data_IF_058807255579
#
_entry.id   IF_058807255579
#
_cell.length_a   1.000
_cell.length_b   1.000
_cell.length_c   1.000
_cell.angle_alpha   90.00
_cell.angle_beta   90.00
_cell.angle_gamma   90.00
#
_symmetry.space_group_name_H-M   'P 1'
#
loop_
_entity.id
_entity.type
_entity.pdbx_description
1 polymer ?
#
# COMPACT_ATOMS: atom_id res chain seq x y z
N UNK A 1 34.93 45.69 4.24
CA UNK A 1 35.78 46.29 5.26
C UNK A 1 34.42 46.68 5.93
N UNK A 2 33.45 46.16 6.61
CA UNK A 2 33.42 44.97 8.28
C UNK A 2 33.34 45.69 9.11
N UNK A 3 32.97 45.84 10.06
CA UNK A 3 31.84 44.35 10.73
C UNK A 3 30.66 44.16 11.13
N UNK A 4 30.09 42.99 11.02
CA UNK A 4 29.39 41.99 11.95
C UNK A 4 29.31 42.53 13.17
N UNK A 5 27.96 42.22 13.66
CA UNK A 5 27.73 41.54 15.57
C UNK A 5 26.66 40.65 15.54
N UNK A 6 26.63 39.71 15.57
CA UNK A 6 25.64 38.42 15.70
C UNK A 6 25.05 38.88 16.93
N UNK A 7 23.57 38.36 17.18
CA UNK A 7 22.97 38.10 18.34
C UNK A 7 22.30 36.95 18.80
N UNK A 8 22.69 35.26 18.62
CA UNK A 8 21.92 34.43 18.75
C UNK A 8 20.79 34.97 19.66
N UNK A 9 19.60 34.56 19.04
CA UNK A 9 18.51 34.66 19.99
C UNK A 9 17.71 33.20 19.55
N UNK A 10 17.50 32.59 20.99
CA UNK A 10 17.02 31.24 20.92
C UNK A 10 15.90 30.66 20.33
N UNK A 11 15.44 29.59 19.60
CA UNK A 11 14.30 29.08 19.13
C UNK A 11 13.80 28.36 20.33
N UNK A 12 13.13 29.24 20.29
CA UNK A 12 12.06 29.09 21.31
C UNK A 12 11.08 27.86 20.93
N UNK A 13 10.47 27.24 21.56
CA UNK A 13 9.85 25.66 20.86
C UNK A 13 8.33 26.28 21.03
N UNK A 14 8.12 27.11 19.04
CA UNK A 14 6.84 27.09 19.09
C UNK A 14 5.53 26.15 19.91
N UNK A 15 5.24 26.41 20.75
CA UNK A 15 4.33 25.62 21.69
C UNK A 15 2.73 25.86 20.72
N UNK A 16 2.06 24.61 20.08
CA UNK A 16 1.39 24.70 19.24
C UNK A 16 0.39 25.64 19.52
N UNK A 17 -0.08 26.71 18.82
CA UNK A 17 -1.25 27.65 19.24
C UNK A 17 -2.43 27.09 19.62
N UNK A 18 -3.16 26.04 20.33
CA UNK A 18 -3.81 26.28 20.66
C UNK A 18 -5.12 27.24 20.45
N UNK A 19 -6.09 26.83 19.74
CA UNK A 19 -6.96 28.11 19.04
C UNK A 19 -7.69 28.83 20.31
N UNK A 20 -7.40 29.96 20.69
CA UNK A 20 -8.00 30.64 21.73
C UNK A 20 -9.60 31.90 21.07
N UNK A 21 -9.93 31.05 22.25
CA UNK A 21 -11.73 31.83 21.58
C UNK A 21 -12.43 31.23 21.54
N UNK A 22 -12.89 29.90 21.39
CA UNK A 22 -13.68 28.85 20.61
C UNK A 22 -14.65 29.40 22.49
N UNK A 23 -15.95 29.19 21.86
CA UNK A 23 -17.14 29.49 22.94
C UNK A 23 -17.63 28.06 23.87
N UNK A 24 -16.99 27.14 23.46
CA UNK A 24 -17.25 25.68 24.22
C UNK A 24 -15.95 25.98 25.46
N UNK A 25 -16.67 25.17 26.27
CA UNK A 25 -15.97 24.86 27.59
C UNK A 25 -14.83 23.83 27.29
N UNK A 26 -13.82 24.58 27.78
CA UNK A 26 -12.42 23.29 27.63
C UNK A 26 -13.12 22.27 28.07
N UNK A 27 -12.55 21.07 27.54
CA UNK A 27 -12.89 19.60 28.14
C UNK A 27 -12.26 19.46 29.59
N UNK A 28 -12.48 18.60 30.35
CA UNK A 28 -11.73 18.79 31.68
C UNK A 28 -10.62 17.78 31.45
N UNK A 29 -8.70 18.14 31.64
CA UNK A 29 -8.13 17.07 30.73
C UNK A 29 -8.02 15.82 32.01
N UNK A 30 -8.47 15.68 33.46
CA UNK A 30 -8.61 13.63 33.76
C UNK A 30 -9.90 13.27 32.66
N UNK A 31 -11.05 14.20 32.36
CA UNK A 31 -12.10 13.54 32.01
C UNK A 31 -11.49 13.03 30.26
N UNK A 32 -10.51 13.64 29.88
CA UNK A 32 -10.22 13.57 28.00
C UNK A 32 -9.23 11.97 28.79
N UNK A 33 -8.34 12.24 29.83
CA UNK A 33 -7.58 11.21 29.98
C UNK A 33 -8.56 9.52 29.93
N UNK A 34 -9.43 9.85 30.27
CA UNK A 34 -10.37 8.56 30.99
C UNK A 34 -10.97 8.32 29.68
N UNK A 35 -11.26 8.84 28.56
CA UNK A 35 -11.94 9.08 27.18
C UNK A 35 -11.21 8.21 26.28
N UNK A 36 -9.73 8.69 26.19
CA UNK A 36 -8.65 8.33 25.52
C UNK A 36 -8.30 6.72 25.90
N UNK A 37 -7.80 6.27 27.33
CA UNK A 37 -8.04 5.40 28.01
C UNK A 37 -8.88 4.37 27.66
N UNK A 38 -10.33 4.89 27.85
CA UNK A 38 -11.44 3.76 27.66
C UNK A 38 -11.51 3.96 25.96
N UNK A 39 -11.03 4.44 24.80
CA UNK A 39 -11.18 3.95 23.45
C UNK A 39 -10.03 3.78 22.83
N UNK A 40 -8.71 3.24 23.44
CA UNK A 40 -7.96 2.75 23.40
C UNK A 40 -7.95 1.11 24.20
N UNK A 41 -9.02 1.21 24.92
CA UNK A 41 -9.18 -0.57 26.03
C UNK A 41 -10.43 -1.24 24.40
N UNK A 42 -11.21 0.32 24.13
CA UNK A 42 -12.25 -0.57 23.29
C UNK A 42 -11.91 -1.08 21.94
N UNK A 43 -10.71 -0.04 21.25
CA UNK A 43 -10.05 -0.92 20.42
C UNK A 43 -8.95 -2.38 20.55
N UNK A 44 -7.93 -2.62 22.08
CA UNK A 44 -7.87 -3.47 22.25
C UNK A 44 -8.77 -4.61 21.90
N UNK A 45 -10.12 -4.20 22.44
CA UNK A 45 -10.88 -5.53 22.96
C UNK A 45 -11.73 -5.84 21.43
N UNK A 46 -11.96 -4.66 20.93
CA UNK A 46 -11.94 -5.08 19.44
C UNK A 46 -10.75 -5.93 18.21
N UNK A 47 -9.24 -5.81 18.10
CA UNK A 47 -8.75 -6.44 17.97
C UNK A 47 -8.70 -7.85 18.15
N UNK A 48 -8.85 -7.70 19.96
CA UNK A 48 -8.70 -9.58 20.38
C UNK A 48 -9.97 -10.44 19.98
N UNK A 49 -10.83 -9.62 19.82
CA UNK A 49 -12.58 -10.29 19.00
C UNK A 49 -11.83 -11.13 17.70
N UNK A 50 -11.64 -10.08 16.70
CA UNK A 50 -11.22 -9.80 15.04
C UNK A 50 -10.32 -10.85 15.19
N UNK A 51 -9.09 -11.22 16.08
CA UNK A 51 -8.03 -12.30 16.28
C UNK A 51 -7.99 -13.73 16.63
N UNK A 52 -10.19 -13.72 17.63
CA UNK A 52 -10.41 -15.13 17.42
C UNK A 52 -10.68 -15.92 15.94
N UNK A 53 -10.94 -14.88 14.51
CA UNK A 53 -11.43 -15.49 13.52
C UNK A 53 -9.86 -15.95 12.97
N UNK A 54 -9.80 -16.67 12.27
CA UNK A 54 -8.59 -17.53 11.96
C UNK A 54 -8.30 -16.40 10.65
N UNK A 55 -9.66 -16.35 9.96
CA UNK A 55 -9.19 -15.59 8.29
C UNK A 55 -8.61 -14.35 8.60
N UNK A 56 -9.13 -13.85 9.57
CA UNK A 56 -8.33 -12.57 10.22
C UNK A 56 -7.07 -12.33 10.45
N UNK A 57 -6.93 -13.53 11.55
CA UNK A 57 -5.43 -13.97 11.82
C UNK A 57 -4.32 -14.36 10.26
N UNK A 58 -5.16 -15.00 9.79
CA UNK A 58 -4.35 -15.26 8.20
C UNK A 58 -3.97 -13.92 7.52
N UNK A 59 -4.66 -12.88 7.15
CA UNK A 59 -4.71 -11.94 6.76
C UNK A 59 -4.00 -11.13 6.95
N UNK A 60 -3.62 -10.57 8.52
CA UNK A 60 -2.99 -10.26 9.71
C UNK A 60 -1.42 -10.40 9.60
N UNK A 61 -1.10 -11.40 9.12
CA UNK A 61 -0.29 -12.39 8.88
C UNK A 61 0.39 -11.66 7.75
N UNK A 62 -0.46 -11.38 6.55
CA UNK A 62 -0.02 -11.69 5.22
C UNK A 62 -0.04 -12.74 4.39
N UNK A 63 -0.76 -12.74 3.47
CA UNK A 63 -0.40 -14.31 2.55
C UNK A 63 -0.67 -13.69 1.25
N UNK A 64 0.47 -15.01 0.64
CA UNK A 64 -0.30 -15.00 -1.17
C UNK A 64 -1.63 -15.58 -1.31
N UNK A 65 -2.20 -15.49 -2.75
CA UNK A 65 -2.99 -15.87 -3.38
C UNK A 65 -2.75 -16.33 -4.38
N UNK A 66 -3.37 -17.51 -4.80
CA UNK A 66 -3.36 -17.59 -6.93
C UNK A 66 -4.11 -17.86 -7.38
N UNK A 67 -5.67 -16.52 -7.79
CA UNK A 67 -6.66 -16.79 -8.95
C UNK A 67 -6.02 -17.44 -9.89
N UNK A 68 -6.88 -18.48 -10.07
CA UNK A 68 -6.45 -18.89 -11.94
C UNK A 68 -7.47 -18.13 -12.74
N UNK A 69 -7.35 -17.80 -13.76
CA UNK A 69 -7.97 -17.41 -14.83
C UNK A 69 -8.78 -18.78 -15.57
N UNK A 70 -9.98 -18.76 -15.85
CA UNK A 70 -10.82 -19.71 -16.77
C UNK A 70 -10.06 -20.22 -17.83
N UNK A 71 -9.81 -21.46 -18.07
CA UNK A 71 -9.09 -21.99 -19.04
C UNK A 71 -9.66 -21.43 -20.27
N UNK A 72 -11.07 -21.34 -20.62
CA UNK A 72 -11.64 -20.44 -21.70
C UNK A 72 -10.93 -19.00 -21.62
N UNK A 73 -10.35 -18.61 -20.42
CA UNK A 73 -10.19 -17.19 -20.66
C UNK A 73 -9.37 -16.43 -21.80
N UNK A 74 -9.28 -15.83 -22.77
CA UNK A 74 -8.57 -15.24 -24.03
C UNK A 74 -7.36 -14.13 -23.56
N UNK A 75 -7.59 -13.74 -22.15
CA UNK A 75 -6.32 -13.08 -21.99
C UNK A 75 -5.35 -14.24 -20.97
N UNK A 76 -6.11 -15.24 -20.80
CA UNK A 76 -4.83 -16.09 -19.83
C UNK A 76 -4.24 -15.65 -18.67
N UNK A 77 -4.60 -15.20 -18.29
CA UNK A 77 -4.47 -13.95 -17.04
C UNK A 77 -3.81 -14.67 -16.02
N UNK A 78 -2.47 -14.55 -15.44
CA UNK A 78 -1.68 -14.86 -14.00
C UNK A 78 -1.34 -14.00 -13.15
N UNK A 79 -1.68 -14.82 -12.25
CA UNK A 79 -2.03 -13.39 -10.88
C UNK A 79 -1.26 -13.93 -9.67
N UNK A 80 -0.21 -12.78 -9.10
CA UNK A 80 -0.24 -13.56 -7.41
C UNK A 80 -0.64 -12.12 -6.64
N UNK A 81 -1.25 -12.69 -5.59
CA UNK A 81 -1.96 -11.49 -4.86
C UNK A 81 -1.09 -11.74 -3.39
N UNK A 82 -0.76 -10.80 -2.75
CA UNK A 82 -0.23 -10.54 -1.34
C UNK A 82 -1.21 -9.82 -0.59
N UNK A 83 -2.38 -10.53 0.12
CA UNK A 83 -2.93 -9.61 0.82
C UNK A 83 -2.87 -9.50 1.94
N UNK A 84 -2.75 -8.22 2.55
CA UNK A 84 -2.96 -7.40 4.27
C UNK A 84 -4.55 -7.05 4.54
N UNK A 85 -4.73 -6.65 6.10
CA UNK A 85 -5.75 -5.88 6.32
C UNK A 85 -5.87 -4.54 5.55
N UNK A 86 -4.97 -3.61 5.07
CA UNK A 86 -4.59 -2.24 4.46
C UNK A 86 -4.63 -2.24 3.69
N UNK A 87 -4.53 -3.63 2.43
CA UNK A 87 -4.44 -3.82 0.82
C UNK A 87 -2.95 -4.89 0.72
N UNK A 88 -2.81 -4.28 -1.00
CA UNK A 88 -2.12 -6.27 -1.11
C UNK A 88 -1.17 -5.37 -2.20
N UNK A 89 -0.42 -6.24 -2.72
CA UNK A 89 0.32 -6.22 -4.02
C UNK A 89 0.10 -7.74 -4.99
N UNK A 90 0.11 -6.97 -6.08
CA UNK A 90 -0.42 -7.75 -7.09
C UNK A 90 0.74 -8.03 -8.32
N UNK A 91 1.01 -9.25 -8.44
CA UNK A 91 1.94 -9.66 -9.52
C UNK A 91 0.82 -10.07 -10.87
N UNK A 92 0.99 -9.60 -12.04
CA UNK A 92 0.06 -9.38 -13.25
C UNK A 92 0.85 -9.89 -14.37
N UNK A 93 0.90 -11.11 -15.21
CA UNK A 93 1.42 -11.14 -16.40
C UNK A 93 -0.13 -11.75 -17.21
N UNK A 94 -0.22 -11.19 -18.85
CA UNK A 94 -1.18 -12.02 -19.39
C UNK A 94 -0.87 -11.99 -20.79
N UNK A 95 -1.44 -12.68 -21.67
CA UNK A 95 -0.83 -12.87 -23.18
C UNK A 95 -2.63 -12.69 -23.42
N UNK A 96 -2.38 -12.78 -25.03
CA UNK A 96 -3.57 -12.33 -26.05
C UNK A 96 -2.97 -11.11 -26.84
N UNK A 97 -3.92 -10.25 -27.49
CA UNK A 97 -3.66 -9.27 -28.48
C UNK A 97 -3.13 -7.83 -27.78
N UNK A 98 -2.90 -7.90 -26.42
CA UNK A 98 -2.42 -7.20 -25.67
C UNK A 98 -1.87 -7.61 -24.68
N UNK A 99 -0.87 -7.78 -24.48
CA UNK A 99 -0.14 -8.69 -23.42
C UNK A 99 0.40 -7.70 -22.57
N UNK A 100 0.62 -7.91 -21.48
CA UNK A 100 1.19 -7.07 -20.29
C UNK A 100 1.94 -7.63 -19.11
N UNK A 101 2.61 -7.06 -18.12
CA UNK A 101 3.38 -7.46 -17.22
C UNK A 101 3.11 -6.63 -16.12
N UNK A 102 2.52 -6.19 -15.35
CA UNK A 102 2.39 -5.30 -14.21
C UNK A 102 2.66 -5.73 -12.78
N UNK A 103 3.42 -4.63 -11.87
CA UNK A 103 3.18 -4.81 -10.75
C UNK A 103 2.69 -3.91 -10.05
N UNK A 104 1.20 -4.49 -9.69
CA UNK A 104 0.26 -3.58 -8.84
C UNK A 104 0.45 -3.33 -7.44
N UNK A 105 -0.52 -2.04 -6.53
CA UNK A 105 -0.81 -2.29 -5.57
C UNK A 105 -2.03 -2.09 -4.95
N UNK A 106 -2.69 -1.81 -4.40
CA UNK A 106 -4.26 -1.77 -4.16
C UNK A 106 -4.42 -1.95 -2.60
N UNK A 107 -5.55 -0.52 -2.43
CA UNK A 107 -5.96 -0.92 -0.68
C UNK A 107 -6.41 0.38 -0.20
N UNK A 108 -6.92 0.92 0.66
CA UNK A 108 -8.18 1.87 1.23
C UNK A 108 -7.39 3.00 0.97
N UNK A 109 -6.04 3.33 1.44
CA UNK A 109 -4.55 4.31 1.34
C UNK A 109 -5.20 5.25 0.15
N UNK A 110 -5.27 4.25 -1.49
CA UNK A 110 -5.39 4.59 -2.78
C UNK A 110 -6.78 4.68 -2.81
N UNK A 111 -6.86 6.68 -3.17
CA UNK A 111 -8.38 7.33 -3.70
C UNK A 111 -8.81 6.21 -4.89
N UNK A 112 -9.51 5.75 -5.26
CA UNK A 112 -10.27 4.77 -6.80
C UNK A 112 -10.89 6.11 -7.49
N UNK A 113 -10.51 5.98 -8.39
CA UNK A 113 -11.03 6.64 -10.08
C UNK A 113 -11.64 6.27 -10.80
N UNK A 114 -12.97 7.02 -11.55
CA UNK A 114 -13.89 6.22 -12.34
C UNK A 114 -13.20 6.27 -13.51
N UNK A 115 -11.71 6.74 -14.16
CA UNK A 115 -11.14 6.45 -15.44
C UNK A 115 -9.75 6.08 -14.97
N UNK A 116 -9.00 5.26 -15.68
CA UNK A 116 -7.57 5.21 -15.58
C UNK A 116 -6.78 6.23 -16.01
N UNK A 117 -6.47 6.81 -14.67
CA UNK A 117 -5.47 7.96 -14.36
C UNK A 117 -3.79 7.88 -14.89
N UNK A 118 -3.25 8.28 -15.70
CA UNK A 118 -1.60 8.55 -15.86
C UNK A 118 -0.69 9.19 -15.02
N UNK A 119 -0.20 9.22 -14.13
CA UNK A 119 0.76 9.54 -13.45
C UNK A 119 1.93 9.17 -12.87
N UNK A 120 3.19 9.76 -13.12
CA UNK A 120 4.40 9.49 -12.06
C UNK A 120 4.28 9.34 -10.82
N UNK A 121 4.77 8.24 -10.42
CA UNK A 121 4.88 8.44 -8.88
C UNK A 121 5.89 7.77 -8.41
N UNK A 122 6.52 8.13 -6.96
CA UNK A 122 7.94 7.54 -6.40
C UNK A 122 7.62 5.77 -5.81
N UNK A 123 8.08 4.96 -6.60
CA UNK A 123 8.37 3.17 -6.40
C UNK A 123 9.56 3.38 -5.47
N UNK A 124 9.73 2.79 -4.00
CA UNK A 124 10.49 2.63 -3.29
C UNK A 124 10.67 1.29 -2.67
N UNK A 125 11.85 0.78 -3.05
CA UNK A 125 12.02 -0.82 -2.58
C UNK A 125 13.25 -0.98 -2.81
N UNK A 126 13.78 -1.87 -1.25
CA UNK A 126 14.62 -2.11 -0.79
C UNK A 126 15.56 -0.65 -0.63
N UNK A 127 15.04 0.67 -0.01
CA UNK A 127 16.05 1.29 -0.06
C UNK A 127 16.15 2.25 -1.23
N UNK A 128 15.66 1.80 -2.72
CA UNK A 128 15.88 2.30 -3.61
C UNK A 128 14.79 3.12 -4.40
N UNK A 129 14.48 4.46 -4.64
CA UNK A 129 13.47 5.16 -5.24
C UNK A 129 13.54 5.47 -6.30
N UNK A 130 12.47 4.60 -7.48
CA UNK A 130 12.37 4.92 -8.50
C UNK A 130 11.08 6.22 -8.91
N UNK A 131 10.91 7.25 -10.04
CA UNK A 131 10.02 7.51 -10.51
C UNK A 131 9.39 7.22 -11.78
N UNK A 132 8.65 6.14 -11.74
CA UNK A 132 8.37 5.48 -12.76
C UNK A 132 6.35 5.67 -13.10
N UNK A 133 6.01 5.75 -14.15
CA UNK A 133 5.24 6.53 -14.65
C UNK A 133 3.92 4.99 -14.57
N UNK A 134 2.62 5.24 -13.95
CA UNK A 134 1.76 4.72 -13.05
C UNK A 134 0.52 4.64 -13.99
N UNK A 135 -0.73 3.95 -13.77
CA UNK A 135 -1.71 3.71 -13.73
C UNK A 135 -2.88 3.40 -12.55
N UNK A 136 -3.29 4.81 -12.47
CA UNK A 136 -4.54 4.83 -11.22
C UNK A 136 -5.50 4.48 -11.73
N UNK A 137 -6.92 3.43 -10.58
CA UNK A 137 -7.81 3.17 -10.87
C UNK A 137 -8.60 2.70 -9.49
N UNK A 138 -10.19 2.18 -9.81
CA UNK A 138 -10.41 1.36 -8.63
C UNK A 138 -10.50 0.13 -8.74
N UNK A 139 -9.90 -0.64 -7.63
CA UNK A 139 -9.70 -2.00 -7.65
C UNK A 139 -11.05 -2.54 -8.28
N UNK A 140 -10.58 -4.05 -9.29
CA UNK A 140 -12.05 -4.24 -10.00
C UNK A 140 -12.93 -5.15 -8.74
N UNK A 141 -12.28 -6.09 -7.65
CA UNK A 141 -13.01 -6.49 -7.12
C UNK A 141 -13.65 -5.85 -5.53
N UNK A 142 -13.39 -4.85 -5.34
CA UNK A 142 -13.85 -4.16 -4.12
C UNK A 142 -13.65 -2.19 -4.63
N UNK A 143 -14.75 -1.70 -4.99
CA UNK A 143 -15.13 -0.18 -5.24
C UNK A 143 -14.15 0.85 -4.61
N UNK A 144 -14.67 0.43 -3.34
CA UNK A 144 -13.86 1.09 -2.29
C UNK A 144 -12.79 1.24 -2.11
N UNK A 145 -11.86 0.74 -3.02
CA UNK A 145 -10.44 0.33 -2.80
C UNK A 145 -9.42 1.00 -3.83
N UNK A 146 -8.29 1.79 -3.99
CA UNK A 146 -8.04 2.16 -5.28
C UNK A 146 -7.25 1.02 -5.72
N UNK A 147 -6.02 1.51 -7.04
CA UNK A 147 -4.96 0.32 -7.20
C UNK A 147 -4.00 1.37 -7.81
N UNK A 148 -2.61 0.74 -7.95
CA UNK A 148 -2.31 1.56 -8.89
C UNK A 148 -1.25 0.41 -9.62
N UNK A 149 -0.61 0.81 -10.82
CA UNK A 149 -0.17 -0.22 -11.71
C UNK A 149 0.83 0.38 -12.38
N UNK A 150 2.43 -0.54 -12.05
CA UNK A 150 3.61 -0.12 -12.71
C UNK A 150 3.80 -0.73 -14.09
N UNK A 151 3.61 -0.73 -15.51
CA UNK A 151 4.17 -1.64 -16.30
C UNK A 151 5.32 -2.31 -16.37
N UNK A 152 5.76 -3.19 -16.34
CA UNK A 152 7.31 -3.97 -16.14
C UNK A 152 7.66 -3.98 -17.49
N UNK A 153 8.94 -4.39 -18.25
CA UNK A 153 9.54 -4.02 -19.37
C UNK A 153 9.11 -5.62 -19.64
N UNK A 154 9.19 -6.69 -19.09
CA UNK A 154 8.59 -8.42 -19.54
C UNK A 154 8.27 -9.06 -18.55
N UNK A 155 8.06 -9.90 -18.50
CA UNK A 155 7.76 -11.35 -17.49
C UNK A 155 8.78 -11.66 -17.17
N UNK A 156 9.87 -11.68 -17.48
CA UNK A 156 11.42 -12.30 -16.97
C UNK A 156 11.65 -10.89 -15.87
N UNK A 157 11.77 -9.72 -16.53
CA UNK A 157 12.22 -8.78 -15.77
C UNK A 157 11.45 -8.77 -13.80
N UNK A 158 9.86 -8.81 -14.21
CA UNK A 158 9.26 -9.15 -12.73
C UNK A 158 9.32 -10.54 -12.09
N UNK A 159 9.51 -11.95 -12.71
CA UNK A 159 10.20 -12.74 -12.61
C UNK A 159 11.45 -12.53 -11.69
N UNK A 160 12.13 -12.49 -12.28
CA UNK A 160 14.03 -11.68 -11.52
C UNK A 160 13.78 -10.97 -10.24
N UNK A 161 12.82 -9.60 -10.64
CA UNK A 161 12.84 -8.73 -9.78
C UNK A 161 12.07 -9.38 -8.40
N UNK A 162 11.19 -10.44 -8.06
CA UNK A 162 10.30 -10.93 -7.06
C UNK A 162 11.62 -11.11 -6.31
N UNK A 163 11.50 -10.54 -5.36
CA UNK A 163 13.00 -11.11 -3.93
C UNK A 163 11.83 -11.79 -3.19
N UNK A 164 12.04 -12.84 -1.46
CA UNK A 164 11.42 -13.50 -1.21
C UNK A 164 10.43 -12.71 0.08
N UNK A 165 11.28 -11.38 0.38
CA UNK A 165 10.88 -10.32 1.12
C UNK A 165 11.30 -9.07 0.74
N UNK A 166 10.38 -8.31 1.00
CA UNK A 166 10.72 -7.07 -0.23
C UNK A 166 9.42 -5.81 0.60
N UNK A 167 9.86 -4.85 1.33
CA UNK A 167 9.45 -3.42 1.44
C UNK A 167 8.61 -2.76 0.56
N UNK A 168 7.92 -1.63 0.62
CA UNK A 168 7.63 -1.59 -0.66
C UNK A 168 6.81 -0.35 -0.36
N UNK A 169 6.99 1.23 -0.76
CA UNK A 169 6.36 2.29 -0.22
C UNK A 169 5.98 3.19 -1.62
N UNK A 170 4.40 3.25 -1.97
CA UNK A 170 4.39 4.38 -3.11
C UNK A 170 3.68 5.99 -2.57
N UNK A 171 4.44 6.54 -3.28
CA UNK A 171 4.11 8.05 -3.20
C UNK A 171 3.67 8.67 -4.32
N UNK A 172 3.36 10.05 -3.60
CA UNK A 172 3.15 11.32 -5.05
C UNK A 172 3.32 12.46 -4.24
N UNK A 173 4.55 12.82 -4.27
CA UNK A 173 5.23 14.14 -3.69
C UNK A 173 4.85 13.87 -1.96
N UNK A 174 4.51 14.32 -1.51
CA UNK A 174 3.75 14.15 0.56
C UNK A 174 2.80 12.94 0.38
N UNK A 175 2.59 12.73 -0.12
CA UNK A 175 1.35 11.55 -0.32
C UNK A 175 1.98 10.42 -0.32
N UNK A 176 1.20 9.55 0.75
CA UNK A 176 1.90 8.28 0.77
C UNK A 176 0.66 7.45 0.52
N UNK A 177 0.91 6.64 -0.82
CA UNK A 177 -0.53 5.58 -0.99
C UNK A 177 -0.76 4.72 -0.76
N UNK A 178 0.42 4.12 -0.69
CA UNK A 178 0.35 2.58 0.47
C UNK A 178 1.80 2.14 0.74
N UNK A 179 2.11 1.69 2.07
CA UNK A 179 3.51 1.11 2.24
C UNK A 179 3.60 -0.34 2.72
N UNK A 180 4.37 -1.24 2.64
CA UNK A 180 4.40 -2.09 3.54
C UNK A 180 5.71 -3.47 2.96
N UNK A 181 5.66 -4.64 3.33
CA UNK A 181 6.31 -5.73 2.76
C UNK A 181 5.40 -6.89 2.70
N UNK A 182 5.87 -7.88 1.84
CA UNK A 182 5.32 -8.80 1.63
C UNK A 182 6.25 -9.92 1.88
N UNK A 183 6.17 -10.54 2.29
CA UNK A 183 7.33 -11.78 2.45
C UNK A 183 6.83 -13.10 1.41
N UNK A 184 7.42 -14.59 1.63
CA UNK A 184 7.43 -15.68 0.72
C UNK A 184 7.33 -15.44 -0.51
N UNK A 185 7.83 -14.72 -1.37
CA UNK A 185 7.58 -13.72 -2.68
C UNK A 185 8.10 -15.04 -3.66
N UNK A 186 9.45 -16.17 -3.13
CA UNK A 186 9.51 -16.95 -4.35
C UNK A 186 8.50 -18.05 -4.19
N UNK A 187 7.81 -18.48 -3.33
CA UNK A 187 6.76 -19.31 -3.23
C UNK A 187 5.54 -18.52 -4.54
N UNK A 188 5.68 -17.07 -4.55
CA UNK A 188 4.38 -16.50 -5.92
C UNK A 188 5.42 -16.59 -7.04
N UNK A 189 6.70 -15.79 -7.34
CA UNK A 189 7.62 -16.13 -8.39
C UNK A 189 7.42 -17.57 -8.91
N UNK A 190 7.35 -18.52 -8.17
CA UNK A 190 7.51 -20.12 -8.69
C UNK A 190 6.08 -20.81 -9.29
N UNK A 191 5.06 -19.95 -8.72
CA UNK A 191 3.82 -20.65 -8.72
C UNK A 191 3.13 -19.26 -10.39
N UNK A 192 3.78 -18.56 -10.18
CA UNK A 192 3.36 -17.14 -11.37
C UNK A 192 3.69 -17.72 -12.48
N UNK A 193 5.06 -18.18 -12.25
CA UNK A 193 6.10 -18.89 -13.94
C UNK A 193 5.63 -19.97 -13.73
N UNK A 194 4.79 -21.07 -12.71
CA UNK A 194 3.82 -22.26 -13.29
C UNK A 194 2.94 -22.33 -14.08
N UNK A 195 2.32 -20.67 -13.96
CA UNK A 195 0.63 -20.54 -14.51
C UNK A 195 1.64 -20.25 -16.05
N UNK A 196 2.20 -19.37 -16.07
CA UNK A 196 2.86 -18.56 -17.45
C UNK A 196 3.15 -19.51 -18.15
N UNK A 197 3.64 -20.59 -18.25
CA UNK A 197 4.26 -22.27 -18.64
C UNK A 197 3.48 -22.87 -19.16
N UNK A 198 1.88 -22.95 -18.41
CA UNK A 198 0.68 -23.53 -18.76
C UNK A 198 0.29 -22.76 -19.48
N UNK A 199 0.57 -21.78 -20.33
CA UNK A 199 -0.47 -21.36 -20.73
C UNK A 199 -0.15 -21.67 -22.90
N UNK A 200 -1.49 -21.58 -23.55
CA UNK A 200 -1.69 -22.44 -24.33
C UNK A 200 -1.26 -20.81 -25.62
#
# INVERSE_FOLDING_TARGET
MGPIEEAAGDREEENGSYVDGLPFRRFDPEEWKILMEGSRKAEEWREAERMKDPAYRRLKQGYWEYPEANRNDRKQICLASFLTPQGGVMLMDWAGENPGTFLAFYGAGIAPTKQIVRQRLSLKQSGETQQVQAFRGSFPWEQRMGMVMFAVPSTQALLDAIKDVQDFEVTSGDETFIWGEWHSGHQARDRLRQCISRRR
#
